data_IF_031966254821
#
_entry.id   IF_031966254821
#
_cell.length_a   1.000
_cell.length_b   1.000
_cell.length_c   1.000
_cell.angle_alpha   90.00
_cell.angle_beta   90.00
_cell.angle_gamma   90.00
#
_symmetry.space_group_name_H-M   'P 1'
#
loop_
_entity.id
_entity.type
_entity.pdbx_description
1 polymer ?
#
# COMPACT_ATOMS: atom_id res chain seq x y z
N UNK A 1 -64.74 -7.41 54.74
CA UNK A 1 -64.05 -8.34 53.32
C UNK A 1 -64.31 -7.41 52.45
N UNK A 2 -62.85 -7.16 51.31
CA UNK A 2 -62.10 -7.47 51.08
C UNK A 2 -60.75 -7.21 50.94
N UNK A 3 -59.91 -8.43 51.61
CA UNK A 3 -58.19 -8.24 51.12
C UNK A 3 -58.00 -8.26 49.64
N UNK A 4 -56.75 -7.38 48.71
CA UNK A 4 -56.39 -7.67 47.87
C UNK A 4 -54.87 -6.87 47.52
N UNK A 5 -53.89 -8.17 48.15
CA UNK A 5 -52.66 -7.88 47.93
C UNK A 5 -52.05 -7.65 46.51
N UNK A 6 -51.82 -6.52 46.12
CA UNK A 6 -50.93 -6.44 44.91
C UNK A 6 -49.43 -7.24 44.39
N UNK A 7 -49.41 -7.36 43.77
CA UNK A 7 -47.83 -8.67 43.68
C UNK A 7 -46.71 -7.44 43.67
N UNK A 8 -45.51 -7.68 43.70
CA UNK A 8 -44.51 -6.97 44.29
C UNK A 8 -43.93 -7.11 42.32
N UNK A 9 -43.69 -5.96 41.69
CA UNK A 9 -43.05 -5.99 40.60
C UNK A 9 -41.94 -6.81 40.31
N UNK A 10 -41.99 -8.11 39.00
CA UNK A 10 -40.78 -8.73 39.14
C UNK A 10 -39.23 -7.91 37.87
N UNK A 11 -39.36 -7.40 38.27
CA UNK A 11 -37.70 -6.47 37.75
C UNK A 11 -37.09 -7.14 36.79
N UNK A 12 -36.81 -8.25 36.66
CA UNK A 12 -35.95 -9.41 36.30
C UNK A 12 -35.88 -10.21 34.65
N UNK A 13 -37.37 -9.97 34.18
CA UNK A 13 -37.70 -10.94 33.40
C UNK A 13 -37.46 -9.88 32.38
N UNK A 14 -37.36 -8.93 31.85
CA UNK A 14 -37.42 -8.11 30.67
C UNK A 14 -35.65 -8.07 30.56
N UNK A 15 -34.82 -8.14 31.24
CA UNK A 15 -33.26 -8.39 31.20
C UNK A 15 -32.73 -9.75 30.68
N UNK A 16 -33.04 -10.68 31.07
CA UNK A 16 -32.93 -12.29 30.25
C UNK A 16 -33.31 -12.26 29.11
N UNK A 17 -35.13 -11.54 28.41
CA UNK A 17 -34.68 -11.34 26.87
C UNK A 17 -34.12 -10.58 26.34
N UNK A 18 -33.96 -9.41 26.61
CA UNK A 18 -32.89 -8.24 25.87
C UNK A 18 -31.50 -9.17 25.67
N UNK A 19 -30.86 -10.20 26.89
CA UNK A 19 -29.75 -10.69 26.88
C UNK A 19 -29.43 -12.07 26.01
N UNK A 20 -30.78 -12.73 25.87
CA UNK A 20 -31.15 -13.68 24.87
C UNK A 20 -31.46 -13.16 23.63
N UNK A 21 -31.97 -12.11 23.38
CA UNK A 21 -31.67 -11.61 22.21
C UNK A 21 -30.63 -10.92 21.39
N UNK A 22 -29.62 -10.72 22.54
CA UNK A 22 -28.33 -10.39 22.08
C UNK A 22 -27.46 -11.36 21.85
N UNK A 23 -27.68 -12.17 22.37
CA UNK A 23 -26.55 -13.53 22.34
C UNK A 23 -27.13 -14.30 20.76
N UNK A 24 -28.53 -14.28 20.83
CA UNK A 24 -29.21 -14.65 19.29
C UNK A 24 -28.28 -14.09 18.15
N UNK A 25 -28.47 -12.47 18.19
CA UNK A 25 -28.45 -11.79 17.23
C UNK A 25 -27.07 -11.78 17.00
N UNK A 26 -25.37 -11.91 18.53
CA UNK A 26 -24.26 -11.97 18.56
C UNK A 26 -24.52 -13.44 17.82
N UNK A 27 -24.53 -14.83 17.71
CA UNK A 27 -24.43 -16.14 16.84
C UNK A 27 -25.21 -15.65 15.65
N UNK A 28 -25.98 -14.76 15.43
CA UNK A 28 -26.34 -15.05 13.64
C UNK A 28 -25.38 -13.91 13.00
N UNK A 29 -24.45 -13.07 13.93
CA UNK A 29 -23.65 -12.37 13.16
C UNK A 29 -21.85 -13.00 12.76
N UNK A 30 -22.17 -14.27 13.42
CA UNK A 30 -21.04 -15.15 13.58
C UNK A 30 -21.39 -16.31 12.79
N UNK A 31 -22.79 -16.58 12.60
CA UNK A 31 -22.82 -17.50 11.81
C UNK A 31 -22.78 -17.02 10.11
N UNK A 32 -23.40 -15.67 9.94
CA UNK A 32 -23.25 -14.64 8.61
C UNK A 32 -21.96 -13.69 8.15
N UNK A 33 -21.05 -14.71 9.62
CA UNK A 33 -19.56 -13.64 9.18
C UNK A 33 -18.73 -14.03 8.39
N UNK A 34 -19.95 -14.51 7.12
CA UNK A 34 -18.67 -14.70 5.78
C UNK A 34 -19.75 -14.49 4.77
N UNK A 35 -20.70 -13.40 4.71
CA UNK A 35 -21.13 -12.76 3.54
C UNK A 35 -20.02 -12.43 3.06
N UNK A 36 -19.35 -13.29 2.04
CA UNK A 36 -18.33 -12.90 0.99
C UNK A 36 -19.43 -11.71 0.67
N UNK A 37 -19.15 -10.35 0.63
CA UNK A 37 -19.91 -9.19 -0.46
C UNK A 37 -19.10 -8.97 -1.20
N UNK A 38 -19.76 -10.56 -2.58
CA UNK A 38 -19.44 -10.10 -3.79
C UNK A 38 -19.71 -8.90 -4.47
N UNK A 39 -19.31 -7.38 -3.65
CA UNK A 39 -18.87 -6.75 -4.13
C UNK A 39 -18.94 -7.15 -5.73
N UNK A 40 -19.31 -6.49 -7.18
CA UNK A 40 -19.07 -6.49 -8.27
C UNK A 40 -17.55 -5.93 -8.67
N UNK A 41 -16.81 -6.98 -9.00
CA UNK A 41 -15.49 -7.08 -9.44
C UNK A 41 -15.07 -5.52 -9.60
N UNK A 42 -14.61 -4.63 -9.20
CA UNK A 42 -14.23 -3.11 -10.14
C UNK A 42 -13.72 -3.86 -11.19
N UNK A 43 -13.84 -3.44 -12.41
CA UNK A 43 -13.56 -3.96 -14.12
C UNK A 43 -12.07 -3.60 -14.44
N UNK A 44 -11.11 -4.37 -13.87
CA UNK A 44 -9.89 -4.49 -13.81
C UNK A 44 -9.35 -5.91 -14.29
N UNK A 45 -8.91 -5.93 -15.73
CA UNK A 45 -7.55 -5.56 -15.90
C UNK A 45 -6.78 -5.44 -16.98
N UNK A 46 -7.97 -4.56 -18.07
CA UNK A 46 -7.80 -5.05 -19.33
C UNK A 46 -6.98 -3.94 -19.58
N UNK A 47 -7.48 -2.69 -18.95
CA UNK A 47 -6.74 -1.25 -19.27
C UNK A 47 -4.90 -1.16 -18.48
N UNK A 48 -4.77 -1.69 -17.33
CA UNK A 48 -3.05 -2.14 -16.54
C UNK A 48 -2.64 -3.00 -18.17
N UNK A 49 -2.80 -3.65 -18.85
CA UNK A 49 -1.97 -4.11 -19.76
C UNK A 49 -1.50 -3.22 -20.33
N UNK A 50 -1.91 -2.01 -20.70
CA UNK A 50 -1.60 -0.80 -21.74
C UNK A 50 -0.48 0.06 -20.82
N UNK A 51 0.17 0.02 -19.30
CA UNK A 51 0.62 0.83 -18.50
C UNK A 51 1.25 -0.27 -18.02
N UNK A 52 2.88 0.68 -17.65
CA UNK A 52 3.84 0.02 -16.95
C UNK A 52 3.65 0.89 -15.64
N UNK A 53 3.33 0.03 -14.76
CA UNK A 53 3.27 0.44 -13.13
C UNK A 53 4.77 0.40 -12.09
N UNK A 54 5.11 1.50 -11.72
CA UNK A 54 6.84 1.13 -11.32
C UNK A 54 6.18 2.27 -9.76
N UNK A 55 6.77 1.78 -8.69
CA UNK A 55 7.27 2.03 -7.66
C UNK A 55 7.61 3.63 -7.63
N UNK A 56 7.16 4.61 -6.57
CA UNK A 56 7.31 6.13 -6.76
C UNK A 56 7.87 6.30 -5.36
N UNK A 57 8.93 6.81 -5.12
CA UNK A 57 9.08 7.80 -3.78
C UNK A 57 10.34 8.81 -3.99
N UNK A 58 10.20 9.77 -3.52
CA UNK A 58 10.98 10.95 -3.81
C UNK A 58 12.30 11.08 -3.16
N UNK A 59 12.09 10.39 -1.44
CA UNK A 59 13.14 10.16 -0.72
C UNK A 59 13.28 8.97 0.28
N UNK A 60 14.25 8.16 -0.33
CA UNK A 60 14.05 7.14 0.25
C UNK A 60 15.43 6.36 0.65
N UNK A 61 15.78 5.45 1.94
CA UNK A 61 16.97 5.55 2.84
C UNK A 61 16.63 4.06 2.87
N UNK A 62 17.87 3.19 3.18
CA UNK A 62 17.85 2.40 3.21
C UNK A 62 17.34 1.77 4.41
N UNK A 63 17.60 2.36 5.78
CA UNK A 63 16.74 1.97 7.02
C UNK A 63 15.52 2.45 7.37
N UNK A 64 15.64 3.64 6.64
CA UNK A 64 13.98 3.63 7.05
C UNK A 64 13.00 3.92 6.29
N UNK A 65 13.11 3.34 4.89
CA UNK A 65 12.35 3.01 3.40
C UNK A 65 12.16 4.84 2.74
N UNK A 66 10.93 4.70 2.10
CA UNK A 66 10.22 5.77 1.90
C UNK A 66 10.32 6.84 2.92
N UNK A 67 10.78 8.11 3.40
CA UNK A 67 10.72 9.03 4.61
C UNK A 67 9.21 10.16 3.46
N UNK A 68 8.85 10.46 2.25
CA UNK A 68 8.06 11.01 1.93
C UNK A 68 6.92 10.54 1.23
N UNK A 69 6.13 9.60 1.86
CA UNK A 69 5.70 8.67 1.37
C UNK A 69 5.79 8.07 -0.36
N UNK A 70 5.30 7.01 -0.14
CA UNK A 70 5.53 6.45 -1.59
C UNK A 70 4.22 6.19 -2.39
N UNK A 71 4.14 6.19 -3.84
CA UNK A 71 2.85 6.25 -4.73
C UNK A 71 2.89 5.23 -5.48
N UNK A 72 2.46 5.11 -6.56
CA UNK A 72 3.00 4.28 -7.92
C UNK A 72 2.73 5.24 -9.08
N UNK A 73 3.23 5.26 -9.82
CA UNK A 73 3.59 6.04 -10.66
C UNK A 73 2.97 4.80 -12.62
N UNK A 74 2.03 5.47 -13.49
CA UNK A 74 1.66 4.60 -13.96
C UNK A 74 2.25 5.06 -15.31
N UNK A 75 3.10 4.45 -16.62
CA UNK A 75 3.25 5.16 -17.60
C UNK A 75 3.17 4.09 -19.03
N UNK A 76 3.19 4.69 -20.54
CA UNK A 76 2.91 4.04 -21.21
C UNK A 76 4.09 2.42 -21.29
N UNK A 77 3.18 1.53 -22.16
CA UNK A 77 4.30 0.50 -22.79
C UNK A 77 5.17 1.16 -23.74
N UNK A 78 6.66 0.54 -23.40
CA UNK A 78 8.02 0.71 -24.06
C UNK A 78 8.31 2.29 -22.71
N UNK A 79 7.75 2.64 -22.29
CA UNK A 79 8.24 3.37 -20.70
C UNK A 79 9.10 2.73 -19.88
N UNK A 80 10.05 2.99 -18.72
CA UNK A 80 11.01 2.07 -17.85
C UNK A 80 10.21 2.48 -16.43
N UNK A 81 10.29 1.84 -15.39
CA UNK A 81 10.57 2.30 -14.05
C UNK A 81 11.95 2.45 -14.00
N UNK A 82 12.54 3.82 -13.13
CA UNK A 82 13.55 4.22 -12.78
C UNK A 82 14.06 4.67 -11.70
N UNK A 83 15.40 4.21 -10.73
CA UNK A 83 15.87 4.58 -9.69
C UNK A 83 16.80 5.51 -10.13
N UNK A 84 17.52 6.34 -9.42
CA UNK A 84 18.40 7.06 -8.80
C UNK A 84 18.94 6.86 -7.90
N UNK A 85 20.18 7.01 -7.75
CA UNK A 85 20.82 6.45 -6.58
C UNK A 85 22.16 7.73 -6.00
N UNK A 86 21.88 8.72 -4.73
CA UNK A 86 22.73 9.06 -4.94
C UNK A 86 23.61 8.99 -3.61
N UNK A 87 25.00 8.55 -3.67
CA UNK A 87 26.10 7.97 -3.24
C UNK A 87 26.64 9.08 -2.34
N UNK A 88 27.33 9.23 -0.88
CA UNK A 88 28.07 10.19 -0.62
C UNK A 88 29.31 9.47 -0.46
N UNK A 89 30.25 9.89 -0.48
CA UNK A 89 31.50 9.54 0.59
C UNK A 89 31.64 8.84 1.91
N UNK A 90 30.44 9.08 2.33
CA UNK A 90 30.35 8.15 3.31
C UNK A 90 29.56 7.09 3.59
N UNK A 91 29.32 6.77 2.12
CA UNK A 91 28.79 5.39 2.15
C UNK A 91 26.94 5.72 2.28
N UNK A 92 26.59 6.78 2.63
CA UNK A 92 25.18 6.89 2.86
C UNK A 92 24.29 6.97 1.25
N UNK A 93 23.11 6.47 1.25
CA UNK A 93 23.17 5.97 0.04
C UNK A 93 21.35 6.40 -0.07
N UNK A 94 20.98 7.55 -0.80
CA UNK A 94 19.69 8.41 -0.65
C UNK A 94 19.33 7.63 -1.96
N UNK A 95 17.72 7.53 -2.45
CA UNK A 95 17.27 6.77 -3.62
C UNK A 95 16.47 7.69 -4.15
N UNK A 96 15.96 7.18 -4.95
CA UNK A 96 14.86 8.45 -5.83
C UNK A 96 13.89 7.38 -6.89
N UNK A 97 12.77 7.00 -6.43
CA UNK A 97 12.35 6.12 -6.95
C UNK A 97 11.10 6.64 -8.54
N UNK A 98 10.95 6.38 -9.53
CA UNK A 98 9.97 7.39 -10.44
C UNK A 98 9.81 6.19 -11.72
N UNK A 99 8.49 6.61 -12.96
CA UNK A 99 8.68 6.14 -14.22
C UNK A 99 9.32 6.84 -14.35
N UNK A 100 10.17 6.82 -15.79
CA UNK A 100 10.28 6.89 -17.07
C UNK A 100 9.68 6.98 -18.48
N UNK A 101 9.38 8.16 -19.19
CA UNK A 101 9.07 7.73 -20.22
C UNK A 101 9.68 7.61 -21.39
N UNK A 102 9.52 7.26 -22.83
CA UNK A 102 9.90 6.16 -23.47
C UNK A 102 11.10 7.82 -24.20
N UNK A 103 10.92 8.78 -24.17
CA UNK A 103 11.54 10.32 -24.83
C UNK A 103 12.66 10.46 -23.99
N UNK A 104 12.42 10.09 -21.92
CA UNK A 104 13.44 10.23 -21.74
C UNK A 104 14.02 9.33 -21.29
N UNK A 105 14.47 7.85 -22.21
CA UNK A 105 15.42 6.86 -22.00
C UNK A 105 16.66 7.09 -21.95
N UNK A 106 17.24 8.28 -21.81
CA UNK A 106 18.99 8.70 -22.10
C UNK A 106 18.77 8.81 -20.74
N UNK A 107 18.01 9.21 -19.88
CA UNK A 107 18.24 9.38 -18.49
C UNK A 107 18.90 7.95 -17.78
N UNK A 108 18.32 6.64 -18.66
CA UNK A 108 18.81 5.44 -18.07
C UNK A 108 19.83 5.04 -18.08
N UNK A 109 20.93 5.30 -18.90
CA UNK A 109 22.30 5.35 -19.23
C UNK A 109 23.36 6.85 -18.37
N UNK A 110 22.64 7.16 -17.39
CA UNK A 110 22.97 8.31 -16.93
C UNK A 110 24.32 8.23 -15.73
N UNK A 111 25.30 8.13 -15.84
CA UNK A 111 26.57 8.37 -14.72
C UNK A 111 26.95 9.37 -14.18
N UNK A 112 26.85 10.61 -13.40
CA UNK A 112 27.24 11.63 -13.23
C UNK A 112 27.57 12.62 -12.15
N UNK A 113 28.71 12.62 -12.11
CA UNK A 113 29.37 13.57 -10.81
C UNK A 113 28.04 14.67 -10.44
N UNK A 114 27.79 14.80 -8.79
CA UNK A 114 26.35 15.60 -8.56
C UNK A 114 26.93 16.92 -9.08
N UNK A 115 26.18 17.56 -9.43
CA UNK A 115 26.30 19.01 -8.67
C UNK A 115 27.07 19.32 -7.31
N UNK A 116 26.87 18.56 -6.87
CA UNK A 116 27.04 19.06 -5.31
C UNK A 116 28.60 17.92 -5.24
N UNK A 117 29.41 18.62 -4.79
CA UNK A 117 30.78 18.40 -4.59
C UNK A 117 30.53 17.36 -2.94
N UNK A 118 31.19 15.45 -3.29
CA UNK A 118 31.10 14.42 -2.67
C UNK A 118 30.18 13.73 -3.09
N UNK A 119 29.22 13.93 -3.85
CA UNK A 119 28.54 13.34 -4.45
C UNK A 119 28.31 13.07 -5.54
N UNK A 120 28.16 11.61 -5.60
CA UNK A 120 27.68 10.70 -7.23
C UNK A 120 26.30 10.08 -7.34
N UNK A 121 25.65 10.60 -8.55
CA UNK A 121 24.30 9.71 -8.99
C UNK A 121 24.36 8.87 -10.48
N UNK A 122 23.49 8.03 -9.76
CA UNK A 122 24.13 6.56 -10.65
C UNK A 122 22.64 6.48 -11.01
N UNK A 123 21.36 6.17 -12.50
CA UNK A 123 20.50 5.64 -13.02
C UNK A 123 20.44 4.56 -12.95
N UNK A 124 19.61 3.73 -12.68
CA UNK A 124 18.68 2.30 -13.39
C UNK A 124 17.62 2.45 -13.56
N UNK A 125 17.89 1.66 -14.59
CA UNK A 125 16.39 1.62 -14.78
C UNK A 125 15.72 -0.11 -15.32
N UNK A 126 14.69 -0.04 -15.43
CA UNK A 126 14.10 -1.48 -15.84
C UNK A 126 12.78 -1.81 -16.54
N UNK A 127 12.51 -2.39 -16.93
CA UNK A 127 11.11 -2.46 -17.63
C UNK A 127 9.59 -3.70 -17.04
N UNK A 128 9.68 -3.94 -15.94
CA UNK A 128 8.70 -4.87 -15.69
C UNK A 128 7.74 -3.70 -14.19
N UNK A 129 6.66 -4.78 -14.40
CA UNK A 129 6.08 -3.90 -13.04
C UNK A 129 6.62 -4.00 -11.96
N UNK A 130 6.34 -3.16 -11.10
CA UNK A 130 7.18 -3.03 -9.88
C UNK A 130 8.31 -3.55 -10.13
N UNK A 131 9.14 -3.46 -10.84
CA UNK A 131 10.40 -3.78 -10.69
C UNK A 131 11.50 -2.61 -9.96
N UNK A 132 11.38 -2.16 -9.99
CA UNK A 132 12.06 -1.15 -8.75
C UNK A 132 11.20 -0.83 -7.31
N UNK A 133 10.27 -1.98 -7.11
CA UNK A 133 10.37 -2.03 -5.80
C UNK A 133 11.38 -1.89 -4.69
N UNK A 134 11.62 -1.85 -4.01
CA UNK A 134 12.64 -1.71 -2.48
C UNK A 134 12.47 -3.56 -2.73
N UNK A 135 12.11 -4.20 -2.41
CA UNK A 135 11.87 -5.54 -2.01
C UNK A 135 12.39 -6.37 -2.99
N UNK A 136 12.42 -5.58 -4.15
CA UNK A 136 12.61 -5.98 -5.91
C UNK A 136 14.06 -5.92 -5.75
N UNK A 137 14.54 -4.93 -5.13
CA UNK A 137 16.12 -4.30 -5.60
C UNK A 137 16.90 -4.86 -5.26
N UNK A 138 16.70 -5.57 -3.59
CA UNK A 138 17.59 -5.96 -3.22
C UNK A 138 18.82 -7.01 -3.79
N UNK A 139 18.36 -7.94 -5.09
CA UNK A 139 18.62 -9.09 -5.42
C UNK A 139 20.32 -8.12 -6.11
N UNK A 140 19.91 -6.60 -6.34
CA UNK A 140 21.34 -5.88 -7.74
C UNK A 140 21.93 -5.03 -7.37
N UNK A 141 21.11 -4.21 -5.82
CA UNK A 141 22.13 -2.88 -5.30
C UNK A 141 23.34 -3.58 -4.56
N UNK A 142 24.36 -2.75 -5.10
CA UNK A 142 25.66 -3.11 -4.26
C UNK A 142 25.82 -2.42 -3.18
#
# INVERSE_FOLDING_TARGET
>A
MHFMAGPASSWNMGFHQALALLIMQVMMSLVFGEFDHNDPEPPHPIQLTKYLSCYRCLLETKELGCLLGSDICLTPKGSSCMTLIIKNNSGSNVMVSDCRTREQMSDCSYTHTSPVLGFWVFSKCCFRDFCNNPKNRVSYMP
#
